data_IF_374624129133
#
_entry.id   IF_374624129133
#
_cell.length_a   1.000
_cell.length_b   1.000
_cell.length_c   1.000
_cell.angle_alpha   90.00
_cell.angle_beta   90.00
_cell.angle_gamma   90.00
#
_symmetry.space_group_name_H-M   'P 1'
#
loop_
_entity.id
_entity.type
_entity.pdbx_description
1 polymer ?
#
# COMPACT_ATOMS: atom_id res chain seq x y z
N UNK A 1 -10.75 -21.04 5.18
CA UNK A 1 -9.66 -22.30 5.19
C UNK A 1 -9.64 -22.25 3.40
N UNK A 2 -8.45 -22.67 2.99
CA UNK A 2 -8.47 -22.16 1.72
C UNK A 2 -8.65 -23.40 0.88
N UNK A 3 -10.01 -23.65 0.53
CA UNK A 3 -11.05 -24.70 -0.35
C UNK A 3 -9.89 -25.17 -1.27
N UNK A 4 -9.80 -24.29 -2.23
CA UNK A 4 -8.96 -24.44 -3.79
C UNK A 4 -7.40 -25.46 -3.28
N UNK A 5 -6.68 -25.00 -2.23
CA UNK A 5 -5.43 -25.35 -1.90
C UNK A 5 -6.34 -27.23 -1.56
N UNK A 6 -6.98 -26.87 -0.71
CA UNK A 6 -7.34 -28.52 -0.50
C UNK A 6 -8.12 -29.41 -1.72
N UNK A 7 -8.84 -28.97 -2.56
CA UNK A 7 -9.39 -29.57 -3.51
C UNK A 7 -8.40 -29.73 -4.59
N UNK A 8 -6.91 -29.55 -4.56
CA UNK A 8 -5.63 -29.78 -5.53
C UNK A 8 -5.04 -30.66 -4.67
N UNK A 9 -5.13 -30.48 -3.32
CA UNK A 9 -4.39 -31.73 -2.64
C UNK A 9 -5.24 -32.94 -2.41
N UNK A 10 -6.48 -32.69 -2.28
CA UNK A 10 -7.44 -34.32 -3.04
C UNK A 10 -7.33 -34.67 -4.28
N UNK A 11 -6.91 -34.00 -4.77
CA UNK A 11 -7.25 -34.59 -6.63
C UNK A 11 -5.97 -35.32 -6.28
N UNK A 12 -4.83 -35.12 -6.09
CA UNK A 12 -3.25 -35.69 -6.34
C UNK A 12 -3.12 -36.70 -4.85
N UNK A 13 -4.08 -37.14 -3.75
CA UNK A 13 -3.81 -37.88 -3.37
C UNK A 13 -2.85 -39.37 -3.37
N UNK A 14 -1.29 -39.51 -3.22
CA UNK A 14 -0.93 -40.68 -3.48
C UNK A 14 -0.27 -40.82 -5.02
N UNK A 15 -0.54 -39.61 -5.79
CA UNK A 15 0.92 -38.93 -6.97
C UNK A 15 1.87 -37.98 -6.36
N UNK A 16 3.13 -38.44 -7.11
CA UNK A 16 4.19 -38.24 -7.08
C UNK A 16 4.24 -36.40 -7.46
N UNK A 17 5.28 -35.45 -6.64
CA UNK A 17 5.06 -34.26 -6.86
C UNK A 17 5.43 -33.60 -7.84
N UNK A 18 5.20 -33.22 -8.76
CA UNK A 18 5.75 -32.91 -10.35
C UNK A 18 6.20 -31.75 -10.00
N UNK A 19 6.99 -30.42 -10.53
CA UNK A 19 7.43 -29.51 -10.69
C UNK A 19 6.27 -28.50 -10.80
N UNK A 20 5.22 -29.16 -11.63
CA UNK A 20 4.39 -28.10 -11.98
C UNK A 20 3.14 -28.56 -10.73
N UNK A 21 2.94 -29.22 -10.29
CA UNK A 21 2.08 -29.54 -9.09
C UNK A 21 2.09 -29.10 -7.52
N UNK A 22 3.98 -28.76 -7.58
CA UNK A 22 4.68 -27.70 -6.91
C UNK A 22 4.35 -26.73 -6.98
N UNK A 23 4.46 -25.70 -8.50
CA UNK A 23 4.38 -24.68 -8.43
C UNK A 23 2.49 -24.31 -8.08
N UNK A 24 1.76 -25.12 -8.54
CA UNK A 24 0.24 -25.21 -8.28
C UNK A 24 -0.02 -25.08 -6.59
N UNK A 25 0.46 -25.84 -6.34
CA UNK A 25 0.01 -25.77 -4.68
C UNK A 25 0.73 -24.77 -3.99
N UNK A 26 2.06 -24.59 -4.49
CA UNK A 26 2.43 -23.12 -3.59
C UNK A 26 1.68 -22.18 -4.28
N UNK A 27 1.26 -21.84 -5.41
CA UNK A 27 0.40 -20.64 -5.72
C UNK A 27 -0.89 -20.94 -5.18
N UNK A 28 -1.43 -22.20 -5.08
CA UNK A 28 -2.63 -21.93 -4.16
C UNK A 28 -2.58 -22.00 -3.02
N UNK A 29 -1.70 -22.70 -2.08
CA UNK A 29 -1.15 -21.81 -0.57
C UNK A 29 -1.09 -20.91 -0.73
N UNK A 30 -0.37 -19.73 -1.30
CA UNK A 30 0.17 -18.24 -0.92
C UNK A 30 -0.91 -17.54 -1.44
N UNK A 31 -2.48 -18.27 -1.87
CA UNK A 31 -3.43 -17.12 -1.73
C UNK A 31 -4.40 -16.86 -1.31
N UNK A 32 -3.84 -15.47 -0.56
CA UNK A 32 -4.78 -14.64 0.08
C UNK A 32 -5.96 -14.23 -0.33
N UNK A 33 -7.21 -14.42 0.35
CA UNK A 33 -8.55 -14.17 -0.04
C UNK A 33 -8.48 -12.75 -0.83
N UNK A 34 -9.01 -12.76 -2.46
CA UNK A 34 -9.05 -11.30 -2.72
C UNK A 34 -9.99 -10.40 -2.18
N UNK A 35 -9.50 -9.51 -1.90
CA UNK A 35 -10.61 -8.40 -0.92
C UNK A 35 -11.24 -7.32 -2.01
N UNK A 36 -10.57 -6.84 -3.15
CA UNK A 36 -10.79 -6.29 -3.92
C UNK A 36 -10.35 -6.44 -5.31
N UNK A 37 -11.40 -7.16 -6.20
CA UNK A 37 -10.55 -7.55 -7.29
C UNK A 37 -9.84 -6.69 -8.71
N UNK A 38 -8.56 -7.26 -9.19
CA UNK A 38 -8.29 -6.56 -10.19
C UNK A 38 -8.92 -5.34 -10.96
N UNK A 39 -10.48 -6.49 -11.88
CA UNK A 39 -11.33 -5.47 -12.88
C UNK A 39 -11.76 -4.32 -11.90
N UNK A 40 -11.80 -4.13 -10.96
CA UNK A 40 -12.02 -2.65 -10.24
C UNK A 40 -11.34 -1.53 -10.01
N UNK A 41 -9.90 -2.32 -9.59
CA UNK A 41 -8.66 -1.50 -9.64
C UNK A 41 -8.10 -0.91 -11.07
N UNK A 42 -8.48 -1.82 -12.14
CA UNK A 42 -7.82 -1.25 -13.20
C UNK A 42 -9.09 -0.04 -14.11
N UNK A 43 -10.26 -0.13 -13.69
CA UNK A 43 -11.22 0.93 -13.41
C UNK A 43 -10.71 2.62 -12.83
N UNK A 44 -9.56 2.86 -12.16
CA UNK A 44 -8.91 3.39 -11.42
C UNK A 44 -7.91 4.25 -12.85
N UNK A 45 -8.91 5.76 -13.43
CA UNK A 45 -7.89 6.11 -14.48
C UNK A 45 -6.98 7.06 -14.05
N UNK A 46 -5.72 7.23 -14.82
CA UNK A 46 -4.94 8.40 -14.52
C UNK A 46 -5.27 9.66 -14.64
N UNK A 47 -4.91 10.69 -14.24
CA UNK A 47 -5.43 12.54 -14.20
C UNK A 47 -4.55 13.05 -14.05
N UNK A 48 -4.61 13.68 -14.95
CA UNK A 48 -3.69 14.92 -15.42
C UNK A 48 -4.11 16.01 -14.40
N UNK A 49 -2.80 16.79 -13.87
CA UNK A 49 -3.12 17.75 -12.77
C UNK A 49 -1.80 18.97 -13.13
N UNK A 50 -1.83 19.88 -14.10
CA UNK A 50 -0.85 20.85 -14.26
C UNK A 50 0.48 19.87 -14.71
N UNK A 51 1.44 20.40 -14.50
CA UNK A 51 2.79 19.01 -14.88
C UNK A 51 2.84 17.89 -14.79
N UNK A 52 1.73 17.72 -13.43
CA UNK A 52 1.83 16.48 -13.32
C UNK A 52 0.79 15.04 -13.65
N UNK A 53 1.06 13.77 -13.61
CA UNK A 53 0.12 13.00 -13.52
C UNK A 53 -0.12 12.10 -12.76
N UNK A 54 -1.27 11.59 -12.12
CA UNK A 54 -1.60 11.04 -10.70
C UNK A 54 -1.80 9.20 -11.49
N UNK A 55 -1.76 7.97 -11.36
CA UNK A 55 -1.94 7.20 -11.15
C UNK A 55 -2.12 6.37 -10.39
N UNK A 56 -2.76 4.92 -10.45
CA UNK A 56 -2.80 4.15 -9.50
C UNK A 56 -1.64 2.99 -10.42
N UNK A 57 -0.89 2.12 -9.79
CA UNK A 57 0.14 1.49 -10.62
C UNK A 57 0.91 0.41 -9.73
N UNK A 58 0.51 -0.57 -10.35
CA UNK A 58 0.93 -1.93 -9.78
C UNK A 58 2.73 -1.31 -9.12
N UNK A 59 3.14 -1.41 -7.87
CA UNK A 59 4.73 -1.65 -7.29
C UNK A 59 5.13 -2.81 -8.20
N UNK A 60 4.19 -4.12 -8.01
CA UNK A 60 5.54 -4.99 -8.96
C UNK A 60 6.15 -4.33 -10.47
N UNK A 61 5.67 -3.31 -10.98
CA UNK A 61 5.80 -2.89 -13.09
C UNK A 61 6.42 -1.94 -12.62
N UNK A 62 6.76 -0.83 -11.24
CA UNK A 62 7.37 0.02 -10.88
C UNK A 62 8.59 -0.25 -9.70
N UNK A 63 9.28 -1.30 -9.63
CA UNK A 63 9.69 -1.42 -7.97
C UNK A 63 10.84 -0.96 -8.25
N UNK A 64 11.76 -1.07 -9.10
CA UNK A 64 12.94 0.08 -9.51
C UNK A 64 13.01 1.46 -9.17
N UNK A 65 11.82 2.07 -9.70
CA UNK A 65 11.27 3.15 -9.43
C UNK A 65 11.32 3.65 -8.11
N UNK A 66 10.25 3.00 -7.34
CA UNK A 66 10.05 3.44 -6.32
C UNK A 66 11.13 3.20 -5.08
N UNK A 67 11.76 1.89 -5.32
CA UNK A 67 12.95 1.92 -4.57
C UNK A 67 13.62 3.36 -3.53
N UNK A 68 14.52 3.89 -4.46
CA UNK A 68 14.90 5.23 -4.15
C UNK A 68 14.08 6.16 -3.37
N UNK A 69 12.54 6.25 -3.92
CA UNK A 69 11.45 6.94 -3.18
C UNK A 69 11.58 6.51 -1.20
N UNK A 70 11.60 4.74 -1.21
CA UNK A 70 11.45 4.67 0.00
C UNK A 70 12.39 4.84 0.63
N UNK A 71 13.48 4.77 0.22
CA UNK A 71 15.03 4.99 1.11
C UNK A 71 14.78 5.97 1.54
N UNK A 72 14.76 7.36 0.73
CA UNK A 72 14.14 8.87 1.16
C UNK A 72 12.82 9.44 1.63
N UNK A 73 11.80 8.07 2.08
CA UNK A 73 10.61 8.25 2.70
C UNK A 73 11.79 7.99 4.61
N UNK A 74 12.24 6.84 4.12
CA UNK A 74 12.70 6.47 5.76
C UNK A 74 14.23 7.52 6.34
N UNK A 75 14.95 7.75 5.43
CA UNK A 75 15.45 9.43 5.61
C UNK A 75 14.81 10.03 6.55
N UNK A 76 13.94 10.45 5.76
CA UNK A 76 13.08 11.60 6.54
C UNK A 76 12.19 11.83 7.73
N UNK A 77 11.24 10.78 7.40
CA UNK A 77 10.08 10.63 8.19
C UNK A 77 9.97 9.58 9.27
N UNK A 78 10.95 8.32 9.21
CA UNK A 78 10.25 7.27 10.05
C UNK A 78 11.98 7.36 11.02
N UNK A 79 12.46 8.46 11.76
CA UNK A 79 13.70 8.38 12.78
C UNK A 79 13.19 7.86 13.51
N UNK A 80 12.33 8.01 14.38
CA UNK A 80 12.09 6.75 15.47
C UNK A 80 12.01 5.29 15.49
N UNK A 81 12.39 4.89 14.49
CA UNK A 81 12.97 3.63 14.20
C UNK A 81 13.83 3.47 13.21
N UNK A 82 14.84 4.23 13.63
CA UNK A 82 16.41 3.94 12.83
C UNK A 82 17.61 3.21 13.66
N UNK A 83 16.42 2.54 14.84
CA UNK A 83 17.79 1.62 15.70
C UNK A 83 17.61 0.15 15.18
N UNK A 84 15.96 0.23 14.25
CA UNK A 84 15.68 -1.17 13.22
C UNK A 84 16.53 -0.99 11.66
N UNK A 85 16.51 -2.23 11.20
CA UNK A 85 17.14 -1.98 9.75
C UNK A 85 15.93 -1.42 9.00
N UNK A 86 16.82 -0.90 7.63
CA UNK A 86 15.61 -0.80 6.71
C UNK A 86 15.67 -2.25 5.34
N UNK A 87 14.98 -3.26 5.74
CA UNK A 87 14.70 -4.36 5.31
C UNK A 87 12.95 -4.00 4.43
N UNK A 88 13.04 -3.97 3.23
CA UNK A 88 11.59 -3.88 2.97
C UNK A 88 11.61 -5.38 2.23
N UNK A 89 9.63 -5.54 2.57
CA UNK A 89 9.80 -7.33 2.26
C UNK A 89 8.80 -6.60 0.84
N UNK A 90 9.24 -6.50 -0.61
CA UNK A 90 8.54 -6.29 -1.22
C UNK A 90 7.53 -7.82 -1.73
N UNK A 91 8.61 -8.88 -2.00
CA UNK A 91 7.18 -10.25 -2.23
C UNK A 91 5.98 -9.94 -1.24
N UNK A 92 6.13 -9.90 -0.21
CA UNK A 92 4.66 -9.63 0.56
C UNK A 92 4.39 -8.82 -0.25
N UNK A 93 4.47 -7.47 0.04
CA UNK A 93 3.61 -6.36 -0.48
C UNK A 93 2.87 -6.38 -2.40
N UNK A 94 4.21 -7.71 -3.15
CA UNK A 94 3.13 -8.11 -3.90
C UNK A 94 2.26 -8.54 -3.80
N UNK A 95 2.23 -9.70 -2.86
CA UNK A 95 1.24 -10.83 -2.63
C UNK A 95 -0.38 -9.85 -2.10
N UNK A 96 0.05 -8.86 -1.50
CA UNK A 96 -0.92 -7.86 -0.55
C UNK A 96 -1.50 -7.48 -1.82
N UNK A 97 -0.68 -7.05 -2.62
CA UNK A 97 -1.59 -5.95 -3.71
C UNK A 97 -2.29 -7.10 -4.80
N UNK A 98 -1.88 -7.88 -5.24
CA UNK A 98 -2.15 -9.01 -5.74
C UNK A 98 -3.38 -9.19 -5.51
N UNK A 99 -3.54 -9.30 -3.85
CA UNK A 99 -4.96 -9.45 -3.24
C UNK A 99 -6.17 -8.48 -3.19
N UNK A 100 -5.68 -7.17 -3.78
CA UNK A 100 -6.71 -5.72 -3.30
C UNK A 100 -6.46 -5.59 -2.15
N UNK A 101 -5.51 -5.87 -1.65
CA UNK A 101 -5.50 -5.36 0.07
C UNK A 101 -3.82 -4.46 0.04
N UNK A 102 -3.23 -4.08 -0.80
CA UNK A 102 -2.54 -3.00 -1.18
C UNK A 102 -3.18 -2.32 -2.47
N UNK A 103 -3.06 -1.00 -2.34
CA UNK A 103 -3.10 -0.03 -3.50
C UNK A 103 -1.91 1.30 -3.87
N UNK A 104 -1.34 0.99 -4.50
CA UNK A 104 -0.12 2.25 -4.90
C UNK A 104 -0.90 3.69 -5.86
N UNK A 105 -0.83 4.76 -5.40
CA UNK A 105 -0.89 5.71 -6.20
C UNK A 105 0.38 6.77 -6.00
N UNK A 106 0.86 6.80 -7.31
CA UNK A 106 1.97 7.66 -7.71
C UNK A 106 1.70 9.19 -8.69
N UNK A 107 2.36 10.08 -8.16
CA UNK A 107 2.81 11.17 -8.87
C UNK A 107 3.87 11.21 -9.59
N UNK A 108 3.60 11.45 -10.48
CA UNK A 108 5.21 11.42 -12.07
C UNK A 108 4.80 12.69 -12.25
N UNK A 109 5.68 13.14 -13.36
CA UNK A 109 6.18 14.26 -13.73
C UNK A 109 7.25 13.95 -14.59
N UNK A 110 6.24 13.80 -16.64
CA UNK A 110 7.33 13.56 -17.73
C UNK A 110 8.26 12.57 -17.29
N UNK A 111 7.11 11.43 -16.93
CA UNK A 111 7.67 10.17 -16.76
C UNK A 111 8.18 9.77 -15.55
N UNK A 112 9.06 10.77 -14.31
CA UNK A 112 9.44 10.20 -13.78
C UNK A 112 8.42 9.87 -12.33
N UNK A 113 8.53 9.33 -11.21
CA UNK A 113 8.42 9.07 -10.00
C UNK A 113 8.69 10.06 -9.25
N UNK A 114 8.03 10.91 -8.73
CA UNK A 114 8.13 11.86 -7.60
C UNK A 114 7.24 11.39 -6.48
N UNK A 115 6.77 10.75 -6.28
CA UNK A 115 5.71 10.44 -5.11
C UNK A 115 4.71 9.56 -5.11
N UNK A 116 4.52 9.19 -4.02
CA UNK A 116 3.39 7.92 -3.70
C UNK A 116 2.49 8.20 -2.48
N UNK A 117 1.68 7.45 -2.88
CA UNK A 117 0.05 7.22 -1.70
C UNK A 117 0.38 5.78 -1.86
N UNK A 118 0.76 5.19 -0.83
CA UNK A 118 0.67 3.98 -0.82
C UNK A 118 -0.81 3.73 0.35
N UNK A 119 -1.46 2.71 0.72
CA UNK A 119 -2.63 2.33 1.44
C UNK A 119 -2.60 0.48 1.53
N UNK A 120 -2.71 0.31 2.90
CA UNK A 120 -3.79 -1.20 2.95
C UNK A 120 -4.91 -1.08 3.13
N UNK A 121 -5.85 -1.83 2.04
CA UNK A 121 -7.18 -2.04 2.24
C UNK A 121 -7.22 -3.11 2.98
N UNK A 122 -8.45 -3.13 4.42
CA UNK A 122 -8.81 -4.22 4.73
C UNK A 122 -10.54 -4.33 5.28
N UNK A 123 -10.58 -5.45 5.59
CA UNK A 123 -12.12 -5.33 5.91
C UNK A 123 -12.41 -4.81 7.50
N UNK A 124 -13.22 -4.46 8.08
CA UNK A 124 -13.58 -4.04 9.61
C UNK A 124 -14.29 -5.21 10.21
N UNK A 125 -13.36 -6.15 11.49
CA UNK A 125 -14.13 -6.93 12.20
C UNK A 125 -15.40 -6.60 12.54
N UNK A 126 -15.77 -5.37 13.05
CA UNK A 126 -16.92 -5.10 13.61
C UNK A 126 -18.07 -4.38 12.76
N UNK A 127 -17.36 -3.63 11.81
CA UNK A 127 -18.71 -3.05 10.98
C UNK A 127 -18.76 -3.73 9.56
N UNK A 128 -17.65 -4.78 8.92
CA UNK A 128 -17.69 -5.56 7.73
C UNK A 128 -17.42 -4.31 6.18
N UNK A 129 -17.52 -3.08 6.67
CA UNK A 129 -16.78 -2.15 5.69
C UNK A 129 -15.75 -2.14 5.47
N UNK A 130 -15.16 -1.65 4.18
CA UNK A 130 -13.68 -1.57 3.49
C UNK A 130 -13.37 -0.07 4.41
N UNK A 131 -12.13 -0.35 4.77
CA UNK A 131 -11.26 0.71 5.57
C UNK A 131 -10.23 0.57 4.97
N UNK A 132 -9.17 1.76 4.51
CA UNK A 132 -8.37 1.66 4.40
C UNK A 132 -6.97 2.02 5.55
N UNK A 133 -5.70 1.97 5.89
CA UNK A 133 -4.78 2.52 6.30
C UNK A 133 -3.59 3.05 5.36
N UNK A 134 -3.22 4.33 5.54
CA UNK A 134 -1.88 4.60 4.56
C UNK A 134 -0.62 4.23 5.79
N UNK A 135 0.48 3.45 4.04
CA UNK A 135 1.58 2.74 4.92
C UNK A 135 2.67 3.86 4.03
N UNK A 136 2.56 4.61 3.34
CA UNK A 136 3.84 5.85 2.82
C UNK A 136 2.91 6.95 2.82
N UNK A 137 2.47 7.57 2.41
CA UNK A 137 2.58 8.84 1.82
C UNK A 137 4.05 9.86 1.34
N UNK A 138 4.81 9.91 0.57
CA UNK A 138 5.80 10.87 0.76
C UNK A 138 5.49 11.10 -1.04
N UNK A 139 6.05 12.74 -1.14
CA UNK A 139 6.46 13.93 -2.67
C UNK A 139 8.38 13.84 -2.43
N UNK A 140 8.77 13.83 -3.37
CA UNK A 140 10.24 14.41 -3.66
C UNK A 140 9.85 15.94 -3.08
N UNK A 141 10.82 16.52 -2.65
CA UNK A 141 10.39 18.57 -2.41
C UNK A 141 10.31 19.33 -3.63
N UNK A 142 10.32 18.87 -4.64
CA UNK A 142 10.36 19.13 -6.06
C UNK A 142 8.86 19.53 -6.36
N UNK A 143 8.24 18.55 -5.82
CA UNK A 143 6.55 18.08 -6.37
C UNK A 143 5.94 18.47 -5.14
N UNK A 144 6.31 19.05 -4.13
CA UNK A 144 5.71 19.80 -2.83
C UNK A 144 5.50 21.35 -2.77
N UNK A 145 4.27 21.74 -4.29
CA UNK A 145 4.82 22.99 -4.49
C UNK A 145 3.23 22.94 -4.89
N UNK A 146 2.34 24.06 -4.22
CA UNK A 146 1.30 24.35 -4.07
C UNK A 146 0.26 23.54 -3.64
N UNK A 147 -1.02 23.81 -4.50
CA UNK A 147 -2.18 22.22 -4.29
C UNK A 147 -1.68 21.46 -4.67
N UNK A 148 -0.78 20.68 -5.01
CA UNK A 148 0.06 19.42 -5.66
C UNK A 148 -0.39 18.55 -4.44
N UNK A 149 -0.07 18.29 -3.20
CA UNK A 149 -0.27 17.37 -2.52
C UNK A 149 -1.67 16.90 -2.03
N UNK A 150 -2.37 18.44 -2.14
CA UNK A 150 -4.02 18.38 -1.83
C UNK A 150 -4.88 17.70 -2.71
N UNK A 151 -4.37 17.65 -4.11
CA UNK A 151 -5.18 17.24 -5.61
C UNK A 151 -4.66 15.62 -5.90
N UNK A 152 -3.23 15.30 -5.17
CA UNK A 152 -3.12 14.11 -5.40
C UNK A 152 -3.93 13.02 -4.13
N UNK A 153 -4.19 13.51 -2.91
CA UNK A 153 -4.76 12.92 -1.75
C UNK A 153 -6.35 12.32 -2.47
N UNK A 154 -6.93 13.99 -2.55
CA UNK A 154 -8.32 13.67 -3.09
C UNK A 154 -8.66 12.91 -4.91
N UNK A 155 -7.16 12.83 -5.07
CA UNK A 155 -7.18 11.92 -6.41
C UNK A 155 -6.96 10.41 -5.76
N UNK A 156 -6.63 9.80 -4.90
CA UNK A 156 -6.62 8.82 -4.02
C UNK A 156 -8.34 8.42 -3.15
N UNK A 157 -8.23 9.21 -2.55
CA UNK A 157 -9.87 9.39 -1.87
C UNK A 157 -10.86 9.02 -2.91
N UNK A 158 -11.01 9.35 -4.15
CA UNK A 158 -11.74 9.21 -4.94
C UNK A 158 -11.81 7.56 -5.81
N UNK A 159 -10.65 7.65 -5.72
CA UNK A 159 -10.09 6.01 -6.38
C UNK A 159 -10.50 4.72 -5.34
N UNK A 160 -9.69 5.37 -4.10
CA UNK A 160 -10.10 4.59 -2.67
C UNK A 160 -11.89 4.23 -2.85
N UNK A 161 -12.75 5.49 -2.92
CA UNK A 161 -13.97 5.66 -2.58
C UNK A 161 -14.87 4.58 -3.59
N UNK A 162 -14.12 4.46 -4.75
CA UNK A 162 -14.82 3.76 -6.43
C UNK A 162 -14.26 2.63 -6.21
N UNK A 163 -13.57 1.63 -5.21
CA UNK A 163 -13.18 0.38 -5.24
C UNK A 163 -13.93 0.02 -3.78
N UNK A 164 -15.15 0.74 -3.33
CA UNK A 164 -15.69 0.24 -1.80
C UNK A 164 -15.02 0.80 -0.49
N UNK A 165 -14.02 1.59 -0.40
CA UNK A 165 -13.73 2.08 0.64
C UNK A 165 -14.49 3.29 1.40
N UNK A 166 -14.42 3.14 2.51
CA UNK A 166 -15.64 4.35 3.35
C UNK A 166 -14.94 4.99 4.32
N UNK A 167 -13.13 4.65 4.63
CA UNK A 167 -13.05 5.06 5.74
C UNK A 167 -11.31 5.27 5.09
N UNK A 168 -10.64 6.28 5.34
CA UNK A 168 -9.22 6.33 5.38
C UNK A 168 -8.97 6.61 6.52
N UNK A 169 -8.11 5.92 7.15
CA UNK A 169 -6.26 6.49 8.30
C UNK A 169 -5.68 6.67 7.95
N UNK A 170 -5.13 7.73 8.08
CA UNK A 170 -3.48 8.54 7.91
C UNK A 170 -2.91 8.43 8.99
N UNK A 171 -1.50 8.24 9.07
CA UNK A 171 -0.49 8.75 10.54
C UNK A 171 0.53 9.71 9.96
N UNK A 172 0.05 10.45 10.94
CA UNK A 172 1.47 12.24 10.66
C UNK A 172 2.51 11.38 11.57
N UNK A 173 3.63 11.97 11.49
CA UNK A 173 4.56 11.68 12.44
C UNK A 173 4.86 13.14 12.68
N UNK A 174 5.24 13.51 14.24
CA UNK A 174 5.36 14.33 15.24
C UNK A 174 6.18 15.11 14.38
N UNK A 175 7.40 14.89 13.72
CA UNK A 175 8.46 15.43 13.10
C UNK A 175 8.13 16.79 11.77
N UNK A 176 6.58 16.46 11.09
CA UNK A 176 6.22 16.92 10.12
C UNK A 176 4.95 17.70 10.37
N UNK A 177 4.41 18.50 9.65
CA UNK A 177 3.49 19.87 9.81
C UNK A 177 1.88 19.20 9.38
N UNK A 178 2.47 17.51 8.27
CA UNK A 178 0.98 16.76 7.96
C UNK A 178 -0.01 16.95 8.61
N UNK A 179 0.19 16.98 9.86
CA UNK A 179 -1.56 17.29 10.57
C UNK A 179 -2.43 18.49 10.71
N UNK A 180 -1.84 19.28 10.69
CA UNK A 180 -2.36 20.63 9.99
C UNK A 180 -2.91 20.59 8.80
N UNK A 181 -2.08 20.16 7.95
CA UNK A 181 -2.58 19.35 6.75
C UNK A 181 -3.72 19.24 6.30
N UNK A 182 -4.24 17.59 6.34
CA UNK A 182 -5.17 16.80 6.75
C UNK A 182 -5.91 17.29 7.68
N UNK A 183 -6.01 18.00 8.40
CA UNK A 183 -7.61 18.87 9.35
C UNK A 183 -7.67 19.55 8.06
N UNK A 184 -6.89 20.82 7.57
CA UNK A 184 -7.62 21.38 6.55
C UNK A 184 -8.49 20.73 5.13
N UNK A 185 -8.10 19.44 4.51
CA UNK A 185 -8.78 18.89 3.82
C UNK A 185 -9.66 17.47 4.09
N UNK A 186 -10.18 18.12 5.53
CA UNK A 186 -11.70 17.15 5.98
C UNK A 186 -10.76 16.21 6.70
N UNK A 187 -9.77 15.69 6.92
CA UNK A 187 -9.45 14.61 8.07
C UNK A 187 -9.68 15.12 9.53
N UNK A 188 -10.34 14.28 10.75
CA UNK A 188 -10.77 14.58 11.47
C UNK A 188 -9.16 13.97 12.62
N UNK A 189 -8.36 14.44 13.30
CA UNK A 189 -7.85 13.67 14.98
C UNK A 189 -8.53 13.12 15.49
N UNK A 190 -8.35 11.98 15.19
CA UNK A 190 -9.33 10.74 16.04
C UNK A 190 -8.45 9.44 17.04
N UNK A 191 -7.68 9.65 17.22
CA UNK A 191 -6.13 8.98 18.00
C UNK A 191 -4.40 9.21 17.65
N UNK A 192 -4.27 9.37 19.36
CA UNK A 192 -2.94 9.22 19.29
C UNK A 192 -1.94 8.02 18.95
N UNK A 193 -0.58 8.32 18.32
CA UNK A 193 0.11 7.07 18.20
C UNK A 193 0.89 7.37 19.42
N UNK A 194 1.87 6.00 19.65
CA UNK A 194 2.19 5.71 20.69
C UNK A 194 3.42 4.37 20.10
N UNK A 195 4.65 4.18 20.00
CA UNK A 195 6.00 3.63 19.47
C UNK A 195 6.50 2.99 21.07
N UNK A 196 7.18 2.18 20.81
CA UNK A 196 8.27 1.59 21.77
C UNK A 196 8.92 0.22 20.68
N UNK A 197 9.93 0.54 20.91
CA UNK A 197 11.06 -0.28 20.16
C UNK A 197 11.42 -1.58 21.13
N UNK A 198 11.42 -2.70 21.28
CA UNK A 198 11.54 -3.55 22.30
C UNK A 198 13.28 -4.03 22.02
N UNK A 199 13.74 -4.43 22.98
CA UNK A 199 15.25 -4.79 22.99
C UNK A 199 15.23 -6.44 23.07
N UNK A 200 15.58 -6.87 21.66
CA UNK A 200 15.97 -8.41 21.77
C UNK A 200 17.24 -8.37 22.82
N UNK A 201 16.53 -9.44 23.72
CA UNK A 201 17.61 -9.63 24.73
C UNK A 201 18.79 -10.47 23.75
N UNK A 202 20.29 -10.13 23.67
CA UNK A 202 21.14 -10.81 23.17
C UNK A 202 21.30 -12.61 23.63
N UNK A 203 20.66 -13.59 22.93
CA UNK A 203 20.41 -14.87 23.24
C UNK A 203 22.17 -15.43 23.20
#
# INVERSE_FOLDING_TARGET
>A
MNHHLVEILKANIGQSLTPDLAADLMLAADQIPTLVSFDVLDRIKPQQCGEFVFAHEKLEDILEEMKPLHVEHWKQTEQHRHSIEFNPDYETFFRHERAGRAVVFTLRKEGRLLGNFSVYVSKSMHTQTLFSREDTLFLMPEARKGRTAMRFIEYGERALQQIGVREINVSVKVINKAGRFFQMIGYRHTENGLSKILEVANA
#
